data_IF_241663422649
#
_entry.id   IF_241663422649
#
_cell.length_a   1.000
_cell.length_b   1.000
_cell.length_c   1.000
_cell.angle_alpha   90.00
_cell.angle_beta   90.00
_cell.angle_gamma   90.00
#
_symmetry.space_group_name_H-M   'P 1'
#
loop_
_entity.id
_entity.type
_entity.pdbx_description
1 polymer ?
#
# COMPACT_ATOMS: atom_id res chain seq x y z
N UNK A 1 -0.85 9.91 6.35
CA UNK A 1 0.28 9.37 5.14
C UNK A 1 0.20 11.13 4.99
N UNK A 2 1.27 11.56 5.02
CA UNK A 2 2.07 13.03 4.95
C UNK A 2 2.44 13.26 3.00
N UNK A 3 1.84 12.93 1.95
CA UNK A 3 1.54 13.55 0.73
C UNK A 3 0.12 13.61 0.08
N UNK A 4 0.42 14.82 -0.66
CA UNK A 4 -1.02 14.92 -1.58
C UNK A 4 -0.83 13.28 -2.42
N UNK A 5 -0.14 12.57 -2.61
CA UNK A 5 0.00 11.59 -3.66
C UNK A 5 -0.76 10.12 -3.12
N UNK A 6 -1.65 10.10 -2.88
CA UNK A 6 -2.26 8.79 -2.33
C UNK A 6 -3.04 8.42 -2.69
N UNK A 7 -3.07 6.99 -3.36
CA UNK A 7 -3.78 6.20 -4.55
C UNK A 7 -4.46 4.87 -3.58
N UNK A 8 -5.84 4.71 -3.88
CA UNK A 8 -6.44 3.56 -3.87
C UNK A 8 -6.19 2.43 -4.78
N UNK A 9 -5.84 1.63 -4.23
CA UNK A 9 -5.33 0.30 -5.67
C UNK A 9 -6.82 -0.55 -5.69
N UNK A 10 -7.90 -0.79 -6.88
CA UNK A 10 -9.19 -1.31 -6.85
C UNK A 10 -8.62 -2.56 -7.44
N UNK A 11 -7.95 -2.43 -8.31
CA UNK A 11 -7.63 -3.49 -9.62
C UNK A 11 -6.69 -4.63 -8.92
N UNK A 12 -7.52 -5.57 -7.97
CA UNK A 12 -6.60 -7.15 -8.22
C UNK A 12 -7.27 -8.42 -9.22
N UNK A 13 -6.79 -9.06 -9.50
CA UNK A 13 -7.16 -9.98 -10.61
C UNK A 13 -8.54 -10.81 -9.89
N UNK A 14 -9.72 -10.58 -10.48
CA UNK A 14 -10.88 -10.97 -9.43
C UNK A 14 -10.77 -12.40 -8.69
N UNK A 15 -10.29 -13.09 -9.50
CA UNK A 15 -9.91 -14.65 -8.69
C UNK A 15 -8.69 -14.87 -7.52
N UNK A 16 -8.04 -13.62 -7.50
CA UNK A 16 -7.16 -13.46 -6.30
C UNK A 16 -7.62 -12.31 -5.37
N UNK A 17 -8.44 -11.82 -5.90
CA UNK A 17 -9.40 -10.65 -4.51
C UNK A 17 -10.31 -11.56 -4.21
N UNK A 18 -11.12 -12.50 -4.91
CA UNK A 18 -12.43 -13.50 -4.03
C UNK A 18 -11.45 -14.95 -2.98
N UNK A 19 -10.54 -15.35 -3.27
CA UNK A 19 -9.30 -15.74 -2.29
C UNK A 19 -8.86 -15.18 -1.31
N UNK A 20 -8.44 -13.55 -1.69
CA UNK A 20 -8.76 -13.33 -0.23
C UNK A 20 -9.65 -12.90 0.48
N UNK A 21 -10.91 -12.55 -0.11
CA UNK A 21 -11.90 -11.99 1.04
C UNK A 21 -12.37 -13.58 1.41
N UNK A 22 -11.93 -14.75 0.84
CA UNK A 22 -12.70 -16.00 1.49
C UNK A 22 -12.03 -15.97 2.64
N UNK A 23 -10.30 -15.68 2.36
CA UNK A 23 -9.24 -15.49 3.71
C UNK A 23 -9.62 -14.89 4.97
N UNK A 24 -10.28 -13.94 3.89
CA UNK A 24 -10.22 -12.58 5.12
C UNK A 24 -11.90 -12.85 6.21
N UNK A 25 -12.72 -13.81 5.62
CA UNK A 25 -13.78 -14.06 6.45
C UNK A 25 -13.42 -15.22 7.49
N UNK A 26 -12.50 -16.15 7.27
CA UNK A 26 -12.29 -17.12 8.03
C UNK A 26 -10.85 -16.79 9.27
N UNK A 27 -10.26 -15.48 8.67
CA UNK A 27 -9.04 -15.58 9.76
C UNK A 27 -8.54 -14.28 9.91
N UNK A 28 -9.99 -13.16 9.20
CA UNK A 28 -9.40 -11.47 9.88
C UNK A 28 -8.58 -11.39 8.80
N UNK A 29 -8.03 -9.84 8.76
CA UNK A 29 -7.45 -9.25 8.31
C UNK A 29 -6.42 -7.85 9.08
N UNK A 30 -5.82 -7.67 9.00
CA UNK A 30 -4.93 -6.56 9.34
C UNK A 30 -4.20 -5.73 8.17
N UNK A 31 -3.08 -4.78 8.68
CA UNK A 31 -2.88 -3.27 7.73
C UNK A 31 -1.31 -3.57 7.90
N UNK A 32 -0.40 -3.75 6.96
CA UNK A 32 1.19 -3.42 7.09
C UNK A 32 1.52 -2.70 5.85
N UNK A 33 2.70 -1.93 5.81
CA UNK A 33 3.57 -1.28 4.64
C UNK A 33 4.28 -2.17 4.60
N UNK A 34 4.64 -2.04 3.24
CA UNK A 34 5.74 -2.85 2.22
C UNK A 34 6.45 -1.41 1.56
N UNK A 35 7.93 -1.71 1.42
CA UNK A 35 8.43 -0.34 0.92
C UNK A 35 9.32 -1.85 0.13
N UNK A 36 9.21 -0.72 -1.42
CA UNK A 36 10.50 -1.29 -2.60
C UNK A 36 10.89 -0.76 -3.35
N UNK A 37 12.39 -0.74 -4.01
CA UNK A 37 12.77 0.35 -5.02
C UNK A 37 11.49 0.57 -6.14
N UNK A 38 12.30 1.81 -6.88
CA UNK A 38 10.63 2.71 -7.56
C UNK A 38 10.69 1.72 -8.92
N UNK A 39 11.91 1.05 -9.23
CA UNK A 39 11.75 0.02 -10.71
C UNK A 39 10.65 -0.73 -10.23
N UNK A 40 10.41 -1.42 -8.94
CA UNK A 40 9.74 -2.77 -8.72
C UNK A 40 7.77 -2.15 -8.50
N UNK A 41 7.78 -0.98 -8.42
CA UNK A 41 6.21 -0.59 -8.36
C UNK A 41 5.66 -1.25 -9.59
N UNK A 42 6.04 -1.19 -10.73
CA UNK A 42 5.62 -1.14 -12.08
C UNK A 42 4.56 -2.49 -12.29
N UNK A 43 5.26 -3.51 -11.88
CA UNK A 43 4.94 -4.95 -11.10
C UNK A 43 4.11 -4.85 -10.39
N UNK A 44 4.50 -5.02 -9.09
CA UNK A 44 3.67 -5.25 -7.83
C UNK A 44 1.99 -4.86 -8.03
N UNK A 45 2.10 -3.24 -8.59
CA UNK A 45 0.84 -2.66 -8.98
C UNK A 45 0.01 -3.25 -9.59
N UNK A 46 0.55 -4.34 -10.83
CA UNK A 46 0.33 -4.59 -11.81
C UNK A 46 -0.79 -6.27 -11.21
N UNK A 47 0.53 -7.00 -10.74
CA UNK A 47 0.75 -8.32 -10.29
C UNK A 47 0.34 -8.70 -9.01
N UNK A 48 0.58 -7.44 -7.97
CA UNK A 48 0.65 -7.60 -6.51
C UNK A 48 2.21 -8.10 -6.16
N UNK A 49 2.38 -8.60 -4.69
CA UNK A 49 3.57 -8.94 -4.45
C UNK A 49 3.57 -10.24 -4.28
N UNK A 50 5.05 -10.43 -5.11
CA UNK A 50 5.07 -12.25 -4.56
C UNK A 50 6.14 -12.72 -3.81
N UNK A 51 6.55 -13.82 -3.67
CA UNK A 51 7.65 -14.44 -2.90
C UNK A 51 8.93 -14.61 -3.52
N UNK A 52 9.51 -13.70 -3.81
CA UNK A 52 10.59 -13.47 -4.42
C UNK A 52 11.92 -14.11 -3.72
N UNK A 53 11.79 -14.73 -2.51
CA UNK A 53 12.90 -14.91 -1.64
C UNK A 53 12.92 -16.30 -2.27
N UNK A 54 14.52 -16.47 -2.62
CA UNK A 54 15.18 -17.54 -2.97
C UNK A 54 14.52 -17.98 -4.70
N UNK A 55 14.47 -16.38 -4.90
CA UNK A 55 14.03 -16.83 -6.65
C UNK A 55 15.54 -15.41 -7.23
N UNK A 56 15.74 -15.63 -8.49
CA UNK A 56 16.71 -14.69 -9.05
C UNK A 56 15.90 -13.31 -8.53
N UNK A 57 15.00 -12.73 -8.24
CA UNK A 57 14.53 -11.61 -7.66
C UNK A 57 14.35 -11.33 -6.55
N UNK A 58 15.51 -12.09 -5.76
CA UNK A 58 15.89 -11.73 -4.30
C UNK A 58 16.64 -10.06 -4.14
N UNK A 59 16.58 -9.05 -3.90
CA UNK A 59 17.41 -8.34 -3.97
C UNK A 59 17.88 -8.21 -2.15
N UNK A 60 17.01 -8.21 -1.08
CA UNK A 60 17.60 -8.25 0.19
C UNK A 60 17.47 -9.85 0.87
N UNK A 61 18.37 -10.35 1.70
CA UNK A 61 18.48 -11.64 2.24
C UNK A 61 17.24 -12.02 2.59
N UNK A 62 17.33 -13.23 3.36
CA UNK A 62 15.65 -13.84 4.04
C UNK A 62 16.23 -13.77 5.14
N UNK A 63 16.66 -13.18 6.13
CA UNK A 63 17.07 -13.42 7.10
C UNK A 63 16.25 -14.05 8.54
N UNK A 64 15.06 -13.71 7.95
CA UNK A 64 13.88 -13.99 9.34
C UNK A 64 12.63 -15.42 7.81
N UNK A 65 13.29 -15.85 7.62
CA UNK A 65 12.74 -16.92 6.29
C UNK A 65 12.65 -16.23 4.73
N UNK A 66 11.85 -17.16 3.81
CA UNK A 66 11.30 -17.15 2.71
C UNK A 66 10.07 -16.32 3.15
N UNK A 67 10.07 -15.10 2.19
CA UNK A 67 8.33 -14.46 2.40
C UNK A 67 8.38 -13.25 1.72
N UNK A 68 7.19 -12.71 1.98
CA UNK A 68 7.54 -10.74 1.58
C UNK A 68 7.10 -10.85 2.76
N UNK A 69 8.32 -9.66 2.98
CA UNK A 69 8.32 -8.37 4.02
C UNK A 69 7.36 -7.48 4.51
N UNK A 70 6.97 -7.06 5.58
CA UNK A 70 5.94 -5.89 5.39
C UNK A 70 6.66 -5.51 7.16
N UNK A 71 6.04 -3.95 7.52
CA UNK A 71 6.00 -3.61 8.91
C UNK A 71 4.93 -2.97 8.82
N UNK A 72 4.29 -3.10 10.60
CA UNK A 72 3.27 -2.41 10.58
C UNK A 72 3.84 -0.93 10.76
N UNK A 73 5.00 -0.24 10.60
CA UNK A 73 5.45 0.88 10.95
C UNK A 73 5.84 1.56 9.39
N UNK A 74 5.40 2.74 9.20
CA UNK A 74 5.84 3.25 7.87
C UNK A 74 7.30 3.58 8.13
N UNK A 75 7.93 4.20 8.87
CA UNK A 75 9.25 3.92 8.88
C UNK A 75 10.24 2.99 8.50
N UNK A 76 9.72 1.50 8.75
CA UNK A 76 10.61 0.80 8.48
C UNK A 76 10.37 0.36 6.85
N UNK A 77 8.91 0.60 6.47
CA UNK A 77 9.29 0.19 5.08
C UNK A 77 9.76 1.67 4.13
N UNK A 78 9.95 2.77 4.64
CA UNK A 78 10.58 3.66 3.88
C UNK A 78 11.91 2.98 3.75
N UNK A 79 13.00 2.41 4.55
CA UNK A 79 14.11 2.61 4.60
C UNK A 79 14.21 1.16 3.49
N UNK A 80 13.37 0.70 3.19
CA UNK A 80 13.53 -0.35 1.62
C UNK A 80 12.82 0.02 0.75
N UNK A 81 12.67 1.59 0.50
CA UNK A 81 12.21 1.94 -0.40
C UNK A 81 13.39 2.67 -1.33
N UNK A 82 15.08 2.43 -0.94
CA UNK A 82 16.03 3.21 -1.52
C UNK A 82 16.21 4.43 -1.03
N UNK A 83 15.27 5.05 0.01
CA UNK A 83 15.54 6.37 0.44
C UNK A 83 17.19 6.51 0.71
N UNK A 84 17.80 7.77 0.24
CA UNK A 84 19.05 8.46 0.34
C UNK A 84 19.71 7.50 -0.91
N UNK A 85 19.66 6.73 -1.43
CA UNK A 85 20.41 6.03 -2.87
C UNK A 85 20.89 7.15 -3.78
N UNK A 86 19.51 8.33 -3.81
CA UNK A 86 20.10 9.21 -4.96
C UNK A 86 20.83 10.21 -5.03
N UNK A 87 21.37 10.49 -3.39
CA UNK A 87 21.50 11.40 -2.27
C UNK A 87 23.32 11.21 -2.72
N UNK A 88 23.63 10.21 -2.67
CA UNK A 88 25.20 10.10 -3.10
C UNK A 88 25.93 10.38 -4.38
N UNK A 89 25.02 10.58 -5.18
CA UNK A 89 25.51 10.90 -7.16
C UNK A 89 25.04 12.25 -7.28
N UNK A 90 24.95 13.24 -6.25
CA UNK A 90 24.62 14.68 -6.23
C UNK A 90 26.03 15.54 -6.77
N UNK A 91 26.42 15.33 -7.94
CA UNK A 91 27.43 16.04 -8.40
C UNK A 91 26.64 16.00 -9.97
N UNK A 92 25.61 15.44 -10.19
CA UNK A 92 24.34 16.24 -11.55
C UNK A 92 23.81 17.08 -11.03
N UNK A 93 23.87 18.34 -12.05
CA UNK A 93 23.01 19.48 -11.51
C UNK A 93 21.56 18.86 -11.89
N UNK A 94 20.78 19.46 -10.28
CA UNK A 94 19.65 18.92 -10.51
C UNK A 94 19.14 19.54 -11.89
N UNK A 95 17.90 19.16 -12.74
CA UNK A 95 18.01 19.06 -14.16
C UNK A 95 16.81 20.16 -13.45
N UNK A 96 16.30 21.29 -13.97
CA UNK A 96 15.26 22.23 -13.87
C UNK A 96 14.34 21.37 -14.14
N UNK A 97 13.17 21.64 -13.64
CA UNK A 97 12.05 20.69 -13.75
C UNK A 97 11.82 20.99 -15.15
N UNK A 98 11.70 20.03 -16.21
CA UNK A 98 11.15 19.95 -17.17
C UNK A 98 9.74 20.20 -16.83
N UNK A 99 8.75 21.29 -17.47
CA UNK A 99 7.22 20.90 -17.27
C UNK A 99 6.72 20.43 -18.52
N UNK A 100 7.09 18.93 -18.40
CA UNK A 100 6.50 18.18 -19.41
C UNK A 100 4.91 17.96 -18.81
N UNK A 101 4.32 18.68 -19.52
CA UNK A 101 2.91 18.73 -19.90
C UNK A 101 1.92 17.30 -19.49
N UNK A 102 2.78 16.00 -19.21
CA UNK A 102 2.75 15.16 -19.60
C UNK A 102 2.94 14.43 -18.48
N UNK A 103 3.34 14.71 -17.17
CA UNK A 103 3.62 13.96 -15.94
C UNK A 103 3.56 14.55 -14.74
N UNK A 104 2.61 13.82 -14.33
CA UNK A 104 1.34 14.19 -13.18
C UNK A 104 2.14 14.02 -12.04
N UNK A 105 3.26 13.52 -12.16
CA UNK A 105 4.28 14.28 -10.98
C UNK A 105 5.48 15.18 -10.78
N UNK A 106 5.88 16.15 -10.22
CA UNK A 106 6.64 17.32 -10.39
C UNK A 106 8.11 16.72 -10.45
N UNK A 107 8.85 15.66 -9.86
CA UNK A 107 9.85 15.45 -9.79
C UNK A 107 10.38 14.23 -10.16
N UNK A 108 11.69 13.67 -10.79
CA UNK A 108 11.74 12.58 -11.19
C UNK A 108 12.93 11.82 -9.93
N UNK A 109 12.64 12.20 -8.57
CA UNK A 109 13.34 11.52 -7.29
C UNK A 109 11.78 11.24 -6.32
N UNK A 110 11.44 10.08 -7.06
CA UNK A 110 10.40 9.36 -6.09
C UNK A 110 10.78 8.56 -5.28
N UNK A 111 9.79 8.52 -3.72
CA UNK A 111 10.06 7.24 -2.54
C UNK A 111 8.91 6.89 -2.92
N UNK A 112 8.67 5.42 -2.75
CA UNK A 112 6.95 5.23 -2.73
C UNK A 112 6.96 4.06 -2.02
N UNK A 113 6.08 3.86 -1.41
CA UNK A 113 5.53 3.04 -0.30
C UNK A 113 3.94 2.42 -0.62
N UNK A 114 3.75 1.26 -0.79
CA UNK A 114 2.19 0.86 -0.05
C UNK A 114 1.88 0.25 0.71
N UNK A 115 0.37 0.25 1.19
CA UNK A 115 -0.32 -0.08 2.61
C UNK A 115 -0.98 -1.80 2.22
N UNK A 116 -0.73 -2.22 2.48
CA UNK A 116 -1.41 -4.07 2.69
C UNK A 116 -2.32 -3.87 3.48
N UNK A 117 -3.44 -4.87 2.67
CA UNK A 117 -4.27 -5.46 3.48
C UNK A 117 -3.58 -6.94 3.63
N UNK A 118 -3.43 -7.90 4.77
CA UNK A 118 -2.90 -8.61 5.52
C UNK A 118 -3.78 -9.62 6.19
N UNK A 119 -3.57 -11.35 5.44
CA UNK A 119 -4.38 -12.26 6.08
C UNK A 119 -4.02 -12.75 7.14
N UNK A 120 -4.53 -12.38 9.04
CA UNK A 120 -4.22 -13.35 10.14
C UNK A 120 -3.89 -14.82 9.95
N UNK A 121 -3.42 -15.37 9.13
CA UNK A 121 -3.75 -16.64 9.21
C UNK A 121 -2.25 -17.24 9.49
N UNK A 122 -1.94 -18.58 9.88
CA UNK A 122 -0.79 -19.15 10.11
C UNK A 122 0.72 -18.41 9.20
N UNK A 123 0.51 -18.08 8.13
CA UNK A 123 1.13 -17.70 6.87
C UNK A 123 1.80 -16.58 7.37
N UNK A 124 1.13 -15.64 8.17
CA UNK A 124 1.62 -14.47 8.67
C UNK A 124 2.75 -14.54 9.79
N UNK A 125 3.90 -14.66 9.76
CA UNK A 125 4.94 -14.51 11.05
C UNK A 125 5.55 -13.16 11.62
N UNK A 126 5.06 -13.24 12.32
CA UNK A 126 5.25 -11.98 13.08
C UNK A 126 6.39 -11.84 14.07
N UNK A 127 7.83 -11.54 13.00
CA UNK A 127 9.45 -11.95 13.77
C UNK A 127 9.71 -11.37 14.27
N UNK A 128 9.36 -9.66 14.64
CA UNK A 128 9.57 -8.73 15.60
C UNK A 128 8.36 -7.48 15.68
N UNK A 129 8.24 -7.20 16.46
CA UNK A 129 7.35 -5.81 16.09
C UNK A 129 7.79 -5.24 15.11
N UNK A 130 8.73 -4.74 13.84
CA UNK A 130 8.68 -4.50 12.79
C UNK A 130 8.79 -5.31 12.26
N UNK A 131 9.03 -6.35 11.86
CA UNK A 131 9.54 -7.14 10.75
C UNK A 131 8.09 -8.32 10.49
N UNK A 132 7.45 -8.93 9.98
CA UNK A 132 6.38 -9.37 9.69
C UNK A 132 6.70 -9.99 8.02
N UNK A 133 6.38 -10.97 8.02
CA UNK A 133 7.21 -12.09 6.84
C UNK A 133 5.61 -12.92 6.57
N UNK A 134 5.10 -12.99 5.30
CA UNK A 134 4.37 -13.54 4.68
C UNK A 134 4.62 -14.51 3.99
N UNK A 135 4.30 -15.70 3.62
CA UNK A 135 5.16 -17.14 3.34
C UNK A 135 3.69 -17.09 1.73
N UNK A 136 2.72 -16.48 1.45
CA UNK A 136 2.17 -16.34 0.57
C UNK A 136 1.37 -15.42 -0.11
N UNK A 137 1.51 -15.58 -1.19
CA UNK A 137 1.24 -13.80 -2.18
C UNK A 137 -0.42 -13.86 -1.79
N UNK A 138 -1.39 -14.86 -1.97
CA UNK A 138 -2.67 -14.70 -1.77
C UNK A 138 -3.37 -14.32 -0.29
N UNK A 139 -2.30 -14.29 0.38
CA UNK A 139 -2.80 -13.20 1.58
C UNK A 139 -2.68 -12.06 2.04
N UNK A 140 -2.10 -11.53 0.51
CA UNK A 140 -1.59 -10.15 0.92
C UNK A 140 -2.81 -9.29 -0.47
N UNK A 141 -3.30 -8.52 -0.22
CA UNK A 141 -4.03 -7.34 -0.80
C UNK A 141 -3.45 -6.25 -0.80
N UNK A 142 -2.64 -5.35 -1.87
CA UNK A 142 -2.25 -4.34 -1.71
C UNK A 142 -3.50 -3.01 -2.27
N UNK A 143 -3.72 -2.61 -1.04
CA UNK A 143 -4.82 -1.29 -1.10
C UNK A 143 -4.53 0.31 -1.50
N UNK A 144 -3.31 0.75 -1.06
CA UNK A 144 -3.23 1.73 -0.78
C UNK A 144 -1.77 1.96 -1.58
N UNK A 145 -1.47 2.95 -2.29
CA UNK A 145 -0.16 3.53 -2.69
C UNK A 145 0.27 4.97 -2.52
N UNK A 146 1.34 5.15 -2.06
CA UNK A 146 1.32 6.66 -1.86
C UNK A 146 2.93 6.57 -2.00
N UNK A 147 2.95 7.71 -2.74
CA UNK A 147 4.29 8.57 -3.38
C UNK A 147 5.14 9.46 -2.88
N UNK A 148 6.12 9.68 -2.72
CA UNK A 148 6.60 11.06 -2.25
C UNK A 148 7.78 11.34 -3.51
N UNK A 149 7.66 12.97 -3.06
CA UNK A 149 8.57 13.55 -4.36
C UNK A 149 9.82 14.41 -3.42
N UNK A 150 10.73 14.07 -4.07
CA UNK A 150 12.15 15.33 -3.52
C UNK A 150 12.66 14.62 -1.68
N UNK A 151 12.20 13.72 -1.37
CA UNK A 151 13.14 12.93 -0.27
C UNK A 151 11.33 13.56 0.70
N UNK A 152 10.65 14.25 0.47
CA UNK A 152 9.50 14.72 1.48
C UNK A 152 9.08 13.59 2.05
N UNK A 153 10.07 12.38 3.35
CA UNK A 153 9.34 11.86 3.84
C UNK A 153 9.25 11.74 4.83
N UNK A 154 8.72 10.71 5.98
CA UNK A 154 8.53 10.71 7.71
C UNK A 154 8.17 12.03 8.55
N UNK A 155 7.56 12.89 7.81
CA UNK A 155 6.86 14.20 8.75
C UNK A 155 5.32 13.41 9.69
N UNK A 156 5.07 12.41 9.08
CA UNK A 156 4.20 11.73 9.74
C UNK A 156 4.44 9.53 10.37
N UNK A 157 4.66 9.65 11.60
CA UNK A 157 4.94 8.21 11.92
C UNK A 157 3.54 7.72 12.02
N UNK A 158 3.30 6.58 11.30
CA UNK A 158 2.21 6.01 10.92
C UNK A 158 2.34 4.20 11.63
N UNK A 159 1.61 3.78 12.66
CA UNK A 159 1.95 2.51 13.06
C UNK A 159 0.30 1.84 13.24
N UNK A 160 0.06 0.55 12.49
CA UNK A 160 -0.88 0.18 11.79
C UNK A 160 -1.34 -1.07 12.96
N UNK A 161 -0.44 -0.74 14.06
CA UNK A 161 -0.90 -1.57 15.31
C UNK A 161 -2.24 -1.28 16.28
N UNK A 162 -1.89 0.47 15.79
CA UNK A 162 -2.88 1.51 16.65
C UNK A 162 -4.38 1.18 16.06
N UNK A 163 -5.00 1.05 16.71
CA UNK A 163 -7.01 1.18 15.96
C UNK A 163 -7.25 2.09 15.49
N UNK A 164 -7.42 3.54 15.56
CA UNK A 164 -7.11 4.59 15.05
C UNK A 164 -6.92 4.68 13.67
N UNK A 165 -5.41 3.85 13.64
CA UNK A 165 -5.04 3.79 11.89
C UNK A 165 -6.17 2.95 11.20
N UNK A 166 -6.38 1.65 11.31
CA UNK A 166 -7.38 0.73 11.31
C UNK A 166 -8.51 1.37 10.37
N UNK A 167 -9.15 1.95 11.52
CA UNK A 167 -10.69 2.51 11.20
C UNK A 167 -10.72 3.27 10.28
N UNK A 168 -9.24 4.46 10.33
CA UNK A 168 -9.10 5.22 9.26
C UNK A 168 -9.62 4.46 7.73
N UNK A 169 -8.41 3.49 7.64
CA UNK A 169 -8.36 2.93 6.30
C UNK A 169 -9.59 2.13 6.02
N UNK A 170 -9.84 1.08 6.99
CA UNK A 170 -11.65 0.38 6.80
C UNK A 170 -12.64 1.25 5.98
N UNK A 171 -12.74 3.28 7.16
CA UNK A 171 -13.64 3.90 6.47
C UNK A 171 -13.75 4.29 5.03
N UNK A 172 -11.74 4.55 5.13
CA UNK A 172 -11.46 5.00 3.51
C UNK A 172 -11.74 3.96 2.22
N UNK A 173 -11.85 2.60 2.55
CA UNK A 173 -11.77 1.57 1.98
C UNK A 173 -13.70 1.15 1.68
N UNK A 174 -14.30 1.28 2.63
CA UNK A 174 -15.95 1.31 2.92
C UNK A 174 -16.45 2.64 2.14
N UNK A 175 -15.79 3.98 2.15
CA UNK A 175 -16.52 4.96 0.87
C UNK A 175 -16.57 4.64 -0.18
N UNK A 176 -15.75 4.38 -0.87
CA UNK A 176 -15.38 3.74 -2.10
C UNK A 176 -16.20 2.51 -2.75
N UNK A 177 -16.78 1.71 -1.43
CA UNK A 177 -17.01 0.62 -2.31
C UNK A 177 -18.93 0.90 -1.95
N UNK A 178 -19.14 1.56 -1.35
CA UNK A 178 -20.75 2.21 -0.44
C UNK A 178 -21.54 2.38 -2.06
N UNK A 179 -22.68 1.44 -2.33
CA UNK A 179 -23.30 1.41 -3.51
C UNK A 179 -24.42 3.05 -3.57
N UNK A 180 -23.43 3.81 -4.58
CA UNK A 180 -24.33 4.96 -4.56
C UNK A 180 -25.76 4.77 -4.55
N UNK A 181 -26.31 5.38 -3.69
CA UNK A 181 -27.80 4.90 -3.41
C UNK A 181 -28.13 5.94 -4.04
N UNK A 182 -29.45 5.87 -5.37
CA UNK A 182 -29.90 6.89 -6.68
C UNK A 182 -30.48 7.85 -6.05
N UNK A 183 -30.24 9.18 -6.18
CA UNK A 183 -31.02 9.88 -5.53
C UNK A 183 -32.64 10.23 -5.44
N UNK A 184 -33.47 9.43 -5.93
CA UNK A 184 -34.61 9.25 -6.10
C UNK A 184 -34.96 8.32 -5.36
N UNK A 185 -34.57 7.87 -3.91
CA UNK A 185 -35.37 7.32 -2.87
C UNK A 185 -35.43 8.66 -1.59
N UNK A 186 -35.05 10.02 -1.95
CA UNK A 186 -35.33 11.20 -1.20
C UNK A 186 -36.46 12.16 -1.55
N UNK A 187 -36.98 11.71 -3.17
CA UNK A 187 -38.11 12.35 -3.64
C UNK A 187 -39.41 11.79 -3.24
N UNK A 188 -39.45 10.33 -2.94
CA UNK A 188 -40.69 9.67 -2.51
C UNK A 188 -41.11 9.85 -0.78
N UNK A 189 -39.74 9.92 -0.45
CA UNK A 189 -39.87 10.13 0.86
C UNK A 189 -41.03 11.75 1.49
N UNK A 190 -40.55 12.35 1.16
CA UNK A 190 -41.06 13.67 0.79
C UNK A 190 -42.57 13.72 0.54
N UNK A 191 -43.11 12.88 -0.54
CA UNK A 191 -44.39 12.52 -1.25
C UNK A 191 -45.64 12.03 -0.33
N UNK A 192 -44.65 11.30 0.74
CA UNK A 192 -45.62 10.04 1.41
C UNK A 192 -45.64 10.82 2.96
N UNK A 193 -45.20 11.97 3.07
CA UNK A 193 -45.28 12.76 4.61
C UNK A 193 -46.54 14.11 4.23
N UNK A 194 -47.29 13.92 3.29
CA UNK A 194 -48.15 15.10 3.21
C UNK A 194 -49.36 14.59 2.19
N UNK A 195 -50.01 13.40 2.87
CA UNK A 195 -50.87 12.56 2.36
C UNK A 195 -51.66 12.19 3.77
#
# INVERSE_FOLDING_TARGET
MSTPHQFLLLSSPPAQEKEFQELKAQYGSCFAFHGSSIENWHAIIRQGLIVASGTKFQINGAAHGKGIYLSPLSTYSFSYSRMGHHLHNLQTPVAKPSVDKNRFLSSSHLNCIALCEVIQSPELHKKTNEIWVVTKESHICTRFFFVYEDGQVGSSVVDMTHSKWCRLVEDALASCFMPVVPSRAREQAHLNRTS
#
